data_IF_407132401128
#
_entry.id   IF_407132401128
#
_cell.length_a   1.000
_cell.length_b   1.000
_cell.length_c   1.000
_cell.angle_alpha   90.00
_cell.angle_beta   90.00
_cell.angle_gamma   90.00
#
_symmetry.space_group_name_H-M   'P 1'
#
loop_
_entity.id
_entity.type
_entity.pdbx_description
1 polymer ?
#
# COMPACT_ATOMS: atom_id res chain seq x y z
N UNK A 1 10.37 -12.61 3.98
CA UNK A 1 10.78 -12.62 2.71
C UNK A 1 11.89 -13.05 1.90
N UNK A 2 12.03 -14.04 1.40
CA UNK A 2 12.69 -15.13 0.48
C UNK A 2 13.06 -14.60 -0.76
N UNK A 3 13.88 -14.35 -1.04
CA UNK A 3 14.16 -13.79 -2.57
C UNK A 3 14.04 -14.54 -3.84
N UNK A 4 12.97 -13.57 -4.95
CA UNK A 4 12.60 -14.58 -5.86
C UNK A 4 11.54 -16.01 -5.36
N UNK A 5 10.93 -15.39 -4.41
CA UNK A 5 9.41 -16.42 -4.62
C UNK A 5 8.66 -15.22 -4.28
N UNK A 6 8.86 -14.10 -3.58
CA UNK A 6 7.59 -13.35 -3.02
C UNK A 6 6.97 -11.93 -4.27
N UNK A 7 5.73 -11.75 -4.38
CA UNK A 7 5.53 -10.75 -4.97
C UNK A 7 6.10 -9.60 -4.90
N UNK A 8 5.83 -8.31 -5.52
CA UNK A 8 6.60 -7.05 -5.69
C UNK A 8 6.14 -6.23 -4.38
N UNK A 9 6.48 -6.10 -3.35
CA UNK A 9 6.25 -5.60 -2.05
C UNK A 9 6.06 -4.08 -2.52
N UNK A 10 5.35 -3.06 -2.26
CA UNK A 10 6.31 -1.76 -2.53
C UNK A 10 4.91 -0.84 -1.04
N UNK A 11 5.28 0.18 -0.58
CA UNK A 11 4.91 1.26 0.20
C UNK A 11 3.42 1.51 -0.19
N UNK A 12 2.08 1.22 -0.25
CA UNK A 12 1.01 2.13 -0.50
C UNK A 12 -0.19 2.64 0.64
N UNK A 13 -0.76 3.76 0.07
CA UNK A 13 -1.42 3.85 1.08
C UNK A 13 -3.04 3.58 1.00
N UNK A 14 -3.35 3.04 2.28
CA UNK A 14 -5.10 3.13 2.22
C UNK A 14 -5.92 3.88 2.99
N UNK A 15 -6.74 4.32 2.82
CA UNK A 15 -8.03 5.13 3.16
C UNK A 15 -9.41 4.58 3.41
N UNK A 16 -9.11 4.36 5.40
CA UNK A 16 -10.24 4.12 5.66
C UNK A 16 -11.28 5.40 5.64
N UNK A 17 -12.44 4.75 5.42
CA UNK A 17 -13.71 5.96 4.65
C UNK A 17 -14.68 6.34 6.35
N UNK A 18 -14.07 5.25 7.33
CA UNK A 18 -14.94 4.94 8.52
C UNK A 18 -14.37 6.17 9.50
N UNK A 19 -13.49 6.31 9.29
CA UNK A 19 -12.62 7.41 10.23
C UNK A 19 -11.86 8.30 9.67
N UNK A 20 -11.83 8.27 8.18
CA UNK A 20 -11.37 9.18 7.33
C UNK A 20 -9.57 9.36 7.85
N UNK A 21 -9.15 8.13 7.88
CA UNK A 21 -7.67 8.51 7.83
C UNK A 21 -6.71 7.57 7.50
N UNK A 22 -5.58 7.81 7.01
CA UNK A 22 -4.94 7.53 5.75
C UNK A 22 -3.93 6.30 6.69
N UNK A 23 -3.59 4.99 6.15
CA UNK A 23 -2.51 4.25 6.41
C UNK A 23 -1.57 3.85 5.47
N UNK A 24 -0.01 3.95 5.91
CA UNK A 24 1.17 3.54 5.29
C UNK A 24 0.99 2.08 5.32
N UNK A 25 1.01 1.12 4.16
CA UNK A 25 1.34 -0.18 4.44
C UNK A 25 1.98 -0.94 3.77
N UNK A 26 3.17 -1.90 3.98
CA UNK A 26 3.32 -2.80 3.07
C UNK A 26 2.48 -3.96 2.00
N UNK A 27 2.22 -3.30 0.76
CA UNK A 27 1.42 -4.44 -0.09
C UNK A 27 1.59 -4.54 -0.99
N UNK A 28 1.42 -6.00 -1.77
CA UNK A 28 1.95 -7.00 -3.09
C UNK A 28 0.92 -5.86 -4.29
N UNK A 29 -0.56 -4.75 -3.70
CA UNK A 29 -1.04 -4.21 -4.80
C UNK A 29 -0.87 -3.14 -5.61
N UNK A 30 -1.49 -3.48 -7.12
CA UNK A 30 -0.98 -2.15 -7.47
C UNK A 30 -1.93 -1.30 -7.32
N UNK A 31 -1.61 0.23 -7.28
CA UNK A 31 -2.06 1.20 -7.17
C UNK A 31 -1.45 2.60 -8.13
N UNK A 32 -2.74 2.74 -9.27
CA UNK A 32 -2.44 3.92 -9.93
C UNK A 32 -2.39 5.86 -9.56
N UNK A 33 -3.61 5.34 -8.04
CA UNK A 33 -3.39 7.00 -7.72
C UNK A 33 -2.37 6.92 -6.03
N UNK A 34 -1.62 8.07 -5.98
CA UNK A 34 -0.78 8.81 -4.94
C UNK A 34 -1.20 9.51 -4.82
N UNK A 35 -1.54 9.54 -3.23
CA UNK A 35 -1.74 10.25 -2.05
C UNK A 35 -0.53 11.75 -2.45
N UNK A 36 -1.02 12.97 -2.00
CA UNK A 36 0.32 13.60 -2.21
C UNK A 36 -0.78 14.49 -0.69
N UNK A 37 0.11 14.91 0.67
CA UNK A 37 -0.24 15.95 1.45
C UNK A 37 0.19 17.21 1.31
#
# INVERSE_FOLDING_TARGET
MKTGIHPDYRTVVFHDLSADTYFKVGSTIKTDRTYRA
#
